data_IF_586762513731
#
_entry.id   IF_586762513731
#
_cell.length_a   1.000
_cell.length_b   1.000
_cell.length_c   1.000
_cell.angle_alpha   90.00
_cell.angle_beta   90.00
_cell.angle_gamma   90.00
#
_symmetry.space_group_name_H-M   'P 1'
#
loop_
_entity.id
_entity.type
_entity.pdbx_description
1 polymer ?
#
# COMPACT_ATOMS: atom_id res chain seq x y z
N UNK A 1 -25.76 13.56 -5.34
CA UNK A 1 -25.30 11.40 -5.28
C UNK A 1 -24.30 11.75 -4.96
N UNK A 2 -23.56 10.62 -3.94
CA UNK A 2 -22.37 10.83 -3.41
C UNK A 2 -21.25 9.88 -4.30
N UNK A 3 -20.22 10.35 -4.42
CA UNK A 3 -19.28 8.90 -4.85
C UNK A 3 -18.86 8.27 -3.93
N UNK A 4 -18.90 6.95 -4.53
CA UNK A 4 -18.78 5.94 -3.74
C UNK A 4 -17.18 6.02 -3.32
N UNK A 5 -16.97 5.46 -1.73
CA UNK A 5 -15.59 5.61 -1.19
C UNK A 5 -14.95 3.99 -1.60
N UNK A 6 -15.75 3.15 -1.93
CA UNK A 6 -15.02 1.65 -2.18
C UNK A 6 -15.06 2.35 -3.90
N UNK A 7 -14.63 1.87 -4.98
CA UNK A 7 -14.02 1.94 -6.43
C UNK A 7 -15.42 0.94 -6.56
N UNK A 8 -16.23 1.12 -7.39
CA UNK A 8 -17.10 0.36 -8.09
C UNK A 8 -17.08 0.76 -10.35
N UNK A 9 -16.75 -0.70 -10.48
CA UNK A 9 -16.45 -0.60 -11.94
C UNK A 9 -17.87 -0.70 -12.76
N UNK A 10 -17.80 -0.64 -14.13
CA UNK A 10 -18.58 0.02 -14.80
C UNK A 10 -19.98 -1.13 -14.97
N UNK A 11 -20.01 -2.04 -14.58
CA UNK A 11 -20.99 -3.12 -14.14
C UNK A 11 -21.52 -2.82 -12.56
N UNK A 12 -21.29 -2.06 -12.22
CA UNK A 12 -21.92 -1.94 -10.63
C UNK A 12 -21.77 -2.53 -9.90
N UNK A 13 -19.84 -3.35 -9.98
CA UNK A 13 -19.79 -4.32 -8.94
C UNK A 13 -18.28 -3.96 -8.45
N UNK A 14 -17.81 -4.46 -7.07
CA UNK A 14 -17.18 -4.36 -6.58
C UNK A 14 -16.33 -6.04 -6.18
N UNK A 15 -15.08 -5.76 -5.22
CA UNK A 15 -14.48 -7.02 -4.75
C UNK A 15 -14.15 -6.54 -3.35
N UNK A 16 -14.38 -7.64 -2.28
CA UNK A 16 -13.83 -7.59 -1.18
C UNK A 16 -12.54 -8.67 -0.97
N UNK A 17 -11.15 -7.98 -0.32
CA UNK A 17 -10.10 -8.81 -0.30
C UNK A 17 -10.03 -8.99 1.50
N UNK A 18 -9.67 -9.94 1.44
CA UNK A 18 -9.04 -10.28 3.29
C UNK A 18 -7.93 -10.63 3.16
N UNK A 19 -6.65 -10.61 3.94
CA UNK A 19 -5.94 -11.26 4.14
C UNK A 19 -5.44 -11.61 6.21
N UNK A 20 -4.38 -12.35 5.95
CA UNK A 20 -4.34 -12.94 7.69
C UNK A 20 -2.85 -12.32 7.64
N UNK A 21 -2.42 -11.36 8.50
CA UNK A 21 -1.23 -11.17 8.66
C UNK A 21 -0.46 -11.28 9.44
N UNK A 22 0.64 -12.14 8.95
CA UNK A 22 1.43 -13.02 9.97
C UNK A 22 2.70 -13.18 8.90
N UNK A 23 3.99 -13.34 9.77
CA UNK A 23 5.02 -13.90 9.08
C UNK A 23 5.04 -15.20 8.53
N UNK A 24 4.08 -16.02 8.54
CA UNK A 24 4.09 -17.50 7.84
C UNK A 24 2.89 -17.19 6.66
N UNK A 25 2.12 -16.06 6.86
CA UNK A 25 0.34 -15.90 6.09
C UNK A 25 1.20 -14.61 4.69
N UNK A 26 0.23 -13.68 5.15
CA UNK A 26 0.29 -12.38 4.29
C UNK A 26 1.30 -11.24 5.32
N UNK A 27 2.55 -10.74 4.95
CA UNK A 27 3.76 -9.59 5.35
C UNK A 27 3.47 -9.01 4.50
N UNK A 28 4.36 -7.61 5.21
CA UNK A 28 5.17 -6.76 3.49
C UNK A 28 6.74 -7.49 4.12
N UNK A 29 7.81 -7.20 2.99
CA UNK A 29 9.27 -7.08 2.90
C UNK A 29 9.45 -6.06 2.82
N UNK A 30 10.77 -6.03 3.05
CA UNK A 30 12.02 -4.94 3.02
C UNK A 30 13.21 -5.84 2.46
N UNK A 31 13.96 -4.82 2.06
CA UNK A 31 15.73 -5.25 2.20
C UNK A 31 15.94 -5.29 3.53
N UNK A 32 16.88 -6.54 3.30
CA UNK A 32 17.32 -7.18 4.80
C UNK A 32 18.98 -6.11 5.16
N UNK A 33 18.95 -5.91 6.57
CA UNK A 33 19.69 -4.94 6.70
C UNK A 33 19.26 -3.28 6.38
N UNK A 34 18.40 -3.00 5.82
CA UNK A 34 18.17 -1.87 5.28
C UNK A 34 17.25 -0.87 6.06
N UNK A 35 16.83 0.23 5.91
CA UNK A 35 15.58 1.00 6.31
C UNK A 35 14.34 0.94 5.36
N UNK A 36 13.23 0.93 5.74
CA UNK A 36 11.92 0.32 4.76
C UNK A 36 11.65 2.04 4.06
N UNK A 37 12.12 2.80 4.89
CA UNK A 37 11.83 4.10 4.58
C UNK A 37 12.73 4.78 4.76
N UNK A 38 13.88 5.67 3.43
CA UNK A 38 15.07 6.54 3.83
C UNK A 38 14.11 7.88 3.81
N UNK A 39 14.86 8.23 4.68
CA UNK A 39 14.65 10.23 4.29
C UNK A 39 15.98 11.35 4.28
N UNK A 40 15.73 11.62 3.06
CA UNK A 40 17.16 12.91 2.84
C UNK A 40 16.17 14.33 3.63
N UNK A 41 16.35 14.96 4.39
CA UNK A 41 15.69 15.87 4.75
C UNK A 41 16.35 17.56 4.79
N UNK A 42 15.32 18.43 3.46
CA UNK A 42 15.85 18.87 3.11
C UNK A 42 17.19 20.05 4.22
N UNK A 43 18.03 20.72 2.81
CA UNK A 43 19.05 21.75 3.40
C UNK A 43 18.43 22.72 3.71
N UNK A 44 18.27 23.17 5.74
CA UNK A 44 18.10 24.20 6.01
C UNK A 44 18.83 25.22 6.46
N UNK A 45 20.16 25.15 5.97
CA UNK A 45 21.27 25.99 6.45
C UNK A 45 21.44 26.96 5.63
N UNK A 46 21.33 26.83 4.25
CA UNK A 46 20.91 28.28 2.94
C UNK A 46 19.59 28.53 2.90
N UNK A 47 19.32 30.16 2.23
CA UNK A 47 18.80 30.84 1.95
C UNK A 47 17.80 29.92 0.57
N UNK A 48 16.62 29.84 0.34
CA UNK A 48 16.17 29.47 -0.71
C UNK A 48 14.76 29.47 -0.49
N UNK A 49 13.53 29.54 -1.89
CA UNK A 49 12.34 29.80 -1.96
C UNK A 49 11.88 28.49 -1.62
N UNK A 50 12.43 27.05 -2.16
CA UNK A 50 12.17 25.59 -2.02
C UNK A 50 13.14 25.02 -1.01
N UNK A 51 12.63 24.07 -0.42
CA UNK A 51 13.47 23.27 0.46
C UNK A 51 13.42 21.78 -0.15
N UNK A 52 13.56 21.25 -0.61
CA UNK A 52 13.78 19.98 -1.55
C UNK A 52 14.17 18.85 -0.66
N UNK A 53 13.31 17.80 -0.09
CA UNK A 53 13.81 16.41 0.60
C UNK A 53 13.24 15.57 -0.23
N UNK A 54 13.62 14.51 0.02
CA UNK A 54 13.36 13.28 -0.76
C UNK A 54 13.24 12.02 0.46
N UNK A 55 12.30 11.21 0.06
CA UNK A 55 11.66 10.28 0.50
C UNK A 55 11.74 8.93 -0.39
N UNK A 56 12.24 7.86 0.29
CA UNK A 56 12.68 6.52 -0.55
C UNK A 56 11.76 5.23 0.04
N UNK A 57 11.02 4.59 0.16
CA UNK A 57 10.41 3.97 0.69
C UNK A 57 10.53 2.42 -0.44
N UNK A 58 11.30 1.28 -0.07
CA UNK A 58 11.54 -0.43 -0.90
C UNK A 58 10.91 -1.10 -0.31
N UNK A 59 9.74 -1.40 -0.45
CA UNK A 59 8.86 -2.43 0.60
C UNK A 59 8.29 -3.26 -0.98
N UNK A 60 8.02 -4.51 -0.49
CA UNK A 60 6.43 -5.88 -1.47
C UNK A 60 6.00 -6.40 -0.13
N UNK A 61 5.25 -7.20 -0.45
CA UNK A 61 4.16 -7.82 -0.04
C UNK A 61 4.80 -9.40 -0.32
N UNK A 62 4.66 -10.19 0.40
CA UNK A 62 4.76 -11.92 0.39
C UNK A 62 3.25 -12.29 1.12
N UNK A 63 2.73 -13.14 -0.03
CA UNK A 63 1.68 -14.17 0.66
C UNK A 63 2.60 -15.80 0.51
N UNK A 64 2.97 -16.26 1.46
CA UNK A 64 3.64 -17.26 1.72
C UNK A 64 2.71 -18.38 1.75
N UNK A 65 1.21 -18.08 2.52
CA UNK A 65 0.35 -19.15 2.70
C UNK A 65 -0.60 -18.55 1.64
N UNK A 66 -0.64 -19.13 0.62
CA UNK A 66 -1.86 -18.43 -0.73
C UNK A 66 -3.83 -18.65 0.28
N UNK A 67 -3.67 -19.51 1.03
CA UNK A 67 -4.87 -19.67 2.06
C UNK A 67 -5.14 -18.69 3.07
N UNK A 68 -3.91 -17.73 2.92
CA UNK A 68 -4.15 -16.57 4.45
C UNK A 68 -4.61 -15.38 3.98
N UNK A 69 -4.78 -15.32 1.82
CA UNK A 69 -5.03 -14.18 1.28
C UNK A 69 -6.46 -14.82 0.66
N UNK A 70 -8.02 -13.96 0.49
CA UNK A 70 -8.59 -14.51 -0.53
C UNK A 70 -9.19 -13.19 -0.78
N UNK A 71 -10.23 -13.10 -1.82
CA UNK A 71 -10.67 -12.42 -2.46
C UNK A 71 -12.71 -12.69 -3.08
N UNK A 72 -13.43 -11.80 -2.51
CA UNK A 72 -14.69 -11.67 -3.03
C UNK A 72 -15.03 -11.07 -4.09
N UNK A 73 -15.09 -11.64 -5.65
CA UNK A 73 -15.54 -10.79 -6.91
C UNK A 73 -16.60 -10.55 -7.11
N UNK A 74 -17.12 -9.64 -8.00
CA UNK A 74 -18.25 -9.01 -8.48
C UNK A 74 -19.27 -9.19 -7.96
N UNK A 75 -19.00 -8.74 -6.85
CA UNK A 75 -20.06 -7.89 -5.59
C UNK A 75 -21.05 -7.42 -6.32
N UNK A 76 -22.04 -7.28 -6.63
CA UNK A 76 -22.77 -6.36 -6.96
C UNK A 76 -23.66 -5.51 -6.14
N UNK A 77 -23.37 -4.04 -6.30
CA UNK A 77 -23.60 -3.23 -4.92
C UNK A 77 -24.18 -1.72 -5.50
N UNK A 78 -24.83 -1.88 -6.80
CA UNK A 78 -25.64 -0.97 -7.57
C UNK A 78 -26.67 -1.50 -8.21
#
# INVERSE_FOLDING_TARGET
>A
SNDPVVGINGQGETSLYVARLGLDGFHGVSLAGDNVVNLWLPDFTNAGAVKKGEVEMVAAVALKASKAAGVFRKIKVK
#
